data_IF_242416094165
#
_entry.id   IF_242416094165
#
_cell.length_a   1.000
_cell.length_b   1.000
_cell.length_c   1.000
_cell.angle_alpha   90.00
_cell.angle_beta   90.00
_cell.angle_gamma   90.00
#
_symmetry.space_group_name_H-M   'P 1'
#
loop_
_entity.id
_entity.type
_entity.pdbx_description
1 polymer ?
#
# COMPACT_ATOMS: atom_id res chain seq x y z
N UNK A 1 12.21 -32.06 8.35
CA UNK A 1 11.70 -31.55 7.24
C UNK A 1 12.39 -29.99 6.83
N UNK A 2 12.79 -30.86 5.49
CA UNK A 2 14.40 -29.90 4.79
C UNK A 2 13.52 -29.33 4.07
N UNK A 3 13.66 -27.32 4.32
CA UNK A 3 12.63 -26.58 3.29
C UNK A 3 13.98 -26.89 1.92
N UNK A 4 13.03 -27.60 0.66
CA UNK A 4 13.16 -27.16 -0.59
C UNK A 4 14.34 -26.29 -1.03
N UNK A 5 15.26 -26.71 -1.69
CA UNK A 5 16.16 -25.57 -1.91
C UNK A 5 15.59 -24.71 -3.27
N UNK A 6 15.34 -23.49 -2.90
CA UNK A 6 14.91 -22.57 -4.15
C UNK A 6 16.02 -21.91 -4.70
N UNK A 7 16.11 -22.70 -5.66
CA UNK A 7 15.88 -22.67 -6.89
C UNK A 7 15.99 -21.07 -7.90
N UNK A 8 16.81 -20.18 -8.38
CA UNK A 8 16.16 -19.24 -9.20
C UNK A 8 15.83 -20.00 -10.50
N UNK A 9 14.43 -19.54 -10.40
CA UNK A 9 13.42 -19.22 -11.40
C UNK A 9 14.51 -19.24 -12.82
N UNK A 10 14.70 -20.25 -13.41
CA UNK A 10 15.58 -19.74 -15.02
C UNK A 10 14.88 -19.36 -15.94
N UNK A 11 15.65 -18.61 -16.21
CA UNK A 11 14.52 -17.79 -17.62
C UNK A 11 14.94 -18.39 -19.14
N UNK A 12 13.57 -18.98 -19.52
CA UNK A 12 13.91 -18.39 -21.00
C UNK A 12 12.83 -17.78 -21.67
N UNK A 13 13.68 -17.50 -22.94
CA UNK A 13 12.58 -16.40 -24.01
C UNK A 13 11.28 -17.09 -24.23
N UNK A 14 10.77 -18.02 -23.92
CA UNK A 14 9.45 -18.04 -24.01
C UNK A 14 8.93 -17.89 -22.06
N UNK A 15 9.33 -17.21 -21.24
CA UNK A 15 8.96 -17.11 -19.92
C UNK A 15 9.41 -15.75 -19.07
N UNK A 16 8.98 -15.11 -20.09
CA UNK A 16 9.84 -13.25 -19.45
C UNK A 16 9.46 -13.56 -18.07
N UNK A 17 10.86 -12.77 -17.61
CA UNK A 17 10.88 -12.37 -15.96
C UNK A 17 9.39 -10.98 -16.31
N UNK A 18 8.63 -11.98 -14.79
CA UNK A 18 7.74 -10.95 -14.50
C UNK A 18 8.10 -9.51 -13.99
N UNK A 19 8.79 -8.81 -14.86
CA UNK A 19 9.26 -7.51 -14.08
C UNK A 19 8.46 -6.33 -13.89
N UNK A 20 7.54 -6.62 -13.49
CA UNK A 20 6.30 -6.13 -12.41
C UNK A 20 6.31 -6.23 -11.27
N UNK A 21 6.73 -7.74 -10.80
CA UNK A 21 6.97 -8.71 -9.42
C UNK A 21 8.13 -7.74 -8.90
N UNK A 22 9.85 -7.98 -9.91
CA UNK A 22 10.54 -7.41 -9.26
C UNK A 22 10.53 -5.35 -8.97
N UNK A 23 10.23 -4.93 -9.64
CA UNK A 23 9.85 -3.24 -9.77
C UNK A 23 9.05 -2.90 -8.41
N UNK A 24 7.49 -4.05 -7.81
CA UNK A 24 7.46 -4.28 -6.98
C UNK A 24 7.58 -4.29 -5.64
N UNK A 25 8.74 -5.27 -5.75
CA UNK A 25 9.51 -5.61 -4.43
C UNK A 25 10.92 -4.66 -4.57
N UNK A 26 11.23 -3.77 -5.51
CA UNK A 26 12.06 -2.96 -5.16
C UNK A 26 11.65 -1.72 -4.60
N UNK A 27 10.02 -1.10 -4.93
CA UNK A 27 9.47 0.00 -4.24
C UNK A 27 9.00 -0.69 -2.51
N UNK A 28 8.93 -1.63 -2.42
CA UNK A 28 8.41 -2.18 -1.39
C UNK A 28 10.03 -2.04 -0.59
N UNK A 29 11.26 -1.96 -0.87
CA UNK A 29 12.39 -2.45 0.00
C UNK A 29 12.72 -0.84 -0.11
N UNK A 30 12.27 0.85 -1.22
CA UNK A 30 12.99 1.54 -0.85
C UNK A 30 11.43 2.19 0.08
N UNK A 31 10.48 1.87 0.48
CA UNK A 31 9.75 2.13 1.34
C UNK A 31 9.92 1.91 2.71
N UNK A 32 10.20 0.88 3.05
CA UNK A 32 11.19 0.10 4.30
C UNK A 32 12.18 1.07 4.44
N UNK A 33 13.03 1.26 3.40
CA UNK A 33 14.71 2.07 3.44
C UNK A 33 13.81 3.89 4.29
N UNK A 34 12.87 4.48 3.25
CA UNK A 34 12.44 5.33 3.98
C UNK A 34 11.40 5.34 5.62
N UNK A 35 10.79 4.05 5.79
CA UNK A 35 10.26 4.07 7.35
C UNK A 35 11.58 3.75 8.16
N UNK A 36 12.59 2.86 7.97
CA UNK A 36 13.94 2.97 8.41
C UNK A 36 14.62 4.71 8.83
N UNK A 37 14.69 5.57 7.58
CA UNK A 37 15.56 6.73 7.86
C UNK A 37 14.78 7.67 8.70
N UNK A 38 13.28 7.96 8.20
CA UNK A 38 12.46 8.38 9.23
C UNK A 38 12.12 8.40 10.88
N UNK A 39 12.59 7.06 11.39
CA UNK A 39 13.01 6.83 12.36
C UNK A 39 13.85 6.29 13.31
N UNK A 40 14.68 5.77 12.53
CA UNK A 40 16.26 5.06 12.82
C UNK A 40 17.51 5.91 12.85
N UNK A 41 17.30 6.85 11.74
CA UNK A 41 18.46 7.78 11.33
C UNK A 41 18.74 7.67 10.02
N UNK A 42 19.58 8.53 9.67
CA UNK A 42 20.33 8.18 8.18
C UNK A 42 21.95 7.02 8.16
N UNK A 43 22.29 6.89 9.52
CA UNK A 43 23.77 6.37 9.26
C UNK A 43 23.61 5.16 9.41
N UNK A 44 22.73 4.32 9.72
CA UNK A 44 23.06 2.65 9.50
C UNK A 44 21.57 2.03 8.82
N UNK A 45 21.12 2.83 7.98
CA UNK A 45 20.54 1.90 7.16
C UNK A 45 20.69 1.02 6.33
N UNK A 46 20.28 -0.60 7.12
CA UNK A 46 20.79 -1.95 6.34
C UNK A 46 20.51 -1.71 4.52
N UNK A 47 21.30 -2.19 3.54
CA UNK A 47 21.05 -2.48 1.99
C UNK A 47 20.82 -3.82 1.74
N UNK A 48 21.00 -4.76 2.67
CA UNK A 48 20.16 -6.20 2.54
C UNK A 48 18.88 -6.27 2.83
N UNK A 49 17.87 -6.92 2.41
CA UNK A 49 16.20 -6.50 2.39
C UNK A 49 16.00 -7.70 3.70
N UNK A 50 16.93 -8.33 4.01
CA UNK A 50 16.41 -9.15 5.24
C UNK A 50 16.79 -8.41 6.23
N UNK A 51 17.82 -8.03 6.33
CA UNK A 51 18.40 -7.03 7.16
C UNK A 51 17.67 -5.53 7.71
N UNK A 52 17.11 -5.08 6.08
CA UNK A 52 15.86 -4.02 6.72
C UNK A 52 14.72 -4.21 7.09
N UNK A 53 14.48 -5.50 7.01
CA UNK A 53 13.33 -5.52 7.07
C UNK A 53 12.97 -6.15 8.58
N UNK A 54 14.27 -7.18 9.30
CA UNK A 54 14.23 -7.17 10.91
C UNK A 54 14.48 -6.26 11.65
N UNK A 55 15.24 -4.80 11.02
CA UNK A 55 15.55 -3.48 11.91
C UNK A 55 14.26 -2.45 11.05
N UNK A 56 13.26 -2.84 10.78
CA UNK A 56 11.99 -2.00 10.33
C UNK A 56 11.54 -3.19 11.56
N UNK A 57 11.23 -4.12 11.70
CA UNK A 57 10.47 -4.43 12.67
C UNK A 57 10.92 -3.98 14.07
N UNK A 58 12.60 -3.91 14.20
CA UNK A 58 12.84 -3.72 15.70
C UNK A 58 12.83 -2.10 15.93
N UNK A 59 12.23 -1.56 15.21
CA UNK A 59 11.74 0.26 15.36
C UNK A 59 10.43 -0.16 15.66
N UNK A 60 9.64 -0.67 14.69
CA UNK A 60 8.33 -0.42 15.11
C UNK A 60 7.53 -1.12 16.85
N UNK A 61 8.68 -2.72 17.02
CA UNK A 61 8.47 -2.66 18.29
C UNK A 61 9.01 -1.74 19.51
N UNK A 62 9.49 -0.66 19.01
CA UNK A 62 10.11 0.32 20.35
C UNK A 62 9.15 1.31 19.95
N UNK A 63 9.15 2.22 18.97
CA UNK A 63 8.11 3.53 18.37
C UNK A 63 6.83 2.69 18.19
N UNK A 64 5.45 3.13 18.59
CA UNK A 64 4.77 3.33 17.89
C UNK A 64 4.45 3.77 17.15
N UNK A 65 4.98 5.02 16.56
CA UNK A 65 4.73 5.76 15.52
C UNK A 65 5.16 5.17 14.50
N UNK A 66 6.55 4.45 14.21
CA UNK A 66 7.30 3.73 13.49
C UNK A 66 6.32 2.09 13.30
N UNK A 67 5.68 1.71 14.25
CA UNK A 67 4.62 0.76 13.75
C UNK A 67 3.72 0.93 13.18
N UNK A 68 2.69 2.37 13.22
CA UNK A 68 1.64 2.53 12.43
C UNK A 68 2.39 3.05 11.12
N UNK A 69 3.35 3.64 10.64
CA UNK A 69 3.75 4.15 9.44
C UNK A 69 4.54 2.57 8.74
N UNK A 70 4.62 1.63 9.80
CA UNK A 70 4.98 0.85 8.55
C UNK A 70 4.06 -0.53 8.46
N UNK A 71 2.85 -0.61 9.34
CA UNK A 71 1.83 -1.31 9.17
C UNK A 71 1.05 -0.55 7.68
N UNK A 72 1.11 0.51 7.60
CA UNK A 72 0.63 1.67 6.67
C UNK A 72 1.17 1.41 4.58
N UNK A 73 2.83 0.95 5.09
CA UNK A 73 3.40 0.82 4.19
C UNK A 73 3.47 -0.63 3.26
N UNK A 74 3.42 -1.99 4.58
CA UNK A 74 3.16 -2.72 4.52
C UNK A 74 2.06 -3.52 3.39
N UNK A 75 0.45 -2.81 4.12
CA UNK A 75 -1.06 -2.36 3.66
C UNK A 75 -0.99 -2.17 1.97
N UNK A 76 0.02 -1.01 1.77
CA UNK A 76 -0.07 -0.06 1.00
C UNK A 76 0.61 -1.44 -0.54
N UNK A 77 1.96 -1.75 0.01
CA UNK A 77 2.78 -2.87 -0.83
C UNK A 77 1.62 -4.29 -0.91
N UNK A 78 1.26 -4.55 -0.19
CA UNK A 78 -0.01 -5.84 -0.16
C UNK A 78 -1.66 -5.21 -1.02
N UNK A 79 -1.61 -3.76 -1.35
CA UNK A 79 -2.47 -3.32 -2.13
C UNK A 79 -1.84 -3.35 -3.62
N UNK A 80 -1.18 -2.73 -3.52
CA UNK A 80 -0.06 -2.51 -4.73
C UNK A 80 -0.34 -4.12 -5.59
N UNK A 81 0.32 -5.33 -5.01
CA UNK A 81 0.92 -6.76 -5.57
C UNK A 81 -0.95 -7.16 -5.68
N UNK A 82 -1.77 -6.80 -4.78
CA UNK A 82 -2.97 -7.48 -5.28
C UNK A 82 -3.74 -6.76 -6.82
N UNK A 83 -3.56 -5.33 -6.77
CA UNK A 83 -3.76 -4.66 -7.66
C UNK A 83 -3.37 -5.52 -9.19
N UNK A 84 -1.94 -5.57 -9.01
CA UNK A 84 -1.13 -6.40 -10.48
C UNK A 84 -1.46 -7.58 -10.52
N UNK A 85 -1.81 -8.36 -9.79
CA UNK A 85 -2.11 -9.49 -10.01
C UNK A 85 -4.18 -9.95 -9.98
N UNK A 86 -5.07 -8.83 -10.06
CA UNK A 86 -6.66 -9.51 -10.29
C UNK A 86 -7.28 -9.55 -8.74
N UNK A 87 -6.38 -9.30 -8.22
CA UNK A 87 -7.30 -10.07 -6.28
C UNK A 87 -7.32 -8.76 -5.68
N UNK A 88 -7.37 -7.56 -6.17
CA UNK A 88 -7.65 -5.58 -5.45
C UNK A 88 -9.29 -5.82 -4.94
N UNK A 89 -10.22 -6.83 -5.28
CA UNK A 89 -11.51 -6.80 -4.62
C UNK A 89 -11.59 -7.12 -2.98
N UNK A 90 -10.63 -8.44 -3.17
CA UNK A 90 -11.11 -9.26 -2.03
C UNK A 90 -10.15 -8.76 -0.84
N UNK A 91 -9.51 -7.84 -1.01
CA UNK A 91 -8.12 -6.71 0.38
C UNK A 91 -9.07 -5.59 0.66
N UNK A 92 -9.69 -4.81 -0.95
CA UNK A 92 -10.15 -3.72 -0.63
C UNK A 92 -11.75 -3.94 -0.16
N UNK A 93 -12.54 -5.19 -0.24
CA UNK A 93 -13.72 -5.27 0.29
C UNK A 93 -13.58 -5.61 1.32
N UNK A 94 -12.72 -5.49 2.65
CA UNK A 94 -12.12 -5.53 3.84
C UNK A 94 -11.70 -3.88 4.37
N UNK A 95 -11.44 -3.12 3.50
CA UNK A 95 -11.31 -1.80 3.81
C UNK A 95 -12.17 -0.79 4.11
N UNK A 96 -12.54 0.28 4.88
CA UNK A 96 -13.77 1.40 4.89
C UNK A 96 -13.18 2.25 3.92
N UNK A 97 -14.22 2.88 3.68
CA UNK A 97 -13.77 4.40 2.63
C UNK A 97 -13.41 5.27 3.72
N UNK A 98 -12.53 6.17 3.29
CA UNK A 98 -11.81 7.05 4.46
C UNK A 98 -13.14 8.19 4.77
N UNK A 99 -14.08 8.06 4.01
CA UNK A 99 -15.30 9.22 4.05
C UNK A 99 -16.11 8.91 4.75
N UNK A 100 -16.67 7.98 3.73
CA UNK A 100 -18.33 6.98 3.88
C UNK A 100 -18.12 6.28 5.26
N UNK A 101 -17.14 5.75 5.55
CA UNK A 101 -16.61 4.38 6.69
C UNK A 101 -17.24 3.05 5.75
N UNK A 102 -17.60 3.39 4.49
CA UNK A 102 -18.65 2.25 3.36
C UNK A 102 -17.24 1.11 3.42
N UNK A 103 -18.00 -0.52 2.68
CA UNK A 103 -16.44 -1.09 2.56
C UNK A 103 -17.18 -1.26 0.91
N UNK A 104 -17.21 -0.17 -0.11
CA UNK A 104 -17.72 -0.44 -1.86
C UNK A 104 -16.49 0.33 -2.13
N UNK A 105 -15.49 0.00 -2.00
CA UNK A 105 -13.89 0.50 -1.98
C UNK A 105 -13.67 -0.23 -3.50
N UNK A 106 -13.47 0.19 -4.37
CA UNK A 106 -12.92 -0.59 -6.10
C UNK A 106 -12.03 -0.04 -6.83
N UNK A 107 -11.33 -1.08 -7.50
CA UNK A 107 -9.77 -0.62 -7.73
C UNK A 107 -10.05 0.37 -8.85
N UNK A 108 -9.62 1.12 -8.88
CA UNK A 108 -9.70 2.14 -10.54
C UNK A 108 -7.96 2.56 -10.46
N UNK A 109 -8.19 2.62 -12.14
CA UNK A 109 -6.52 3.68 -12.42
C UNK A 109 -6.47 5.06 -13.08
N UNK A 110 -5.87 5.78 -12.52
CA UNK A 110 -6.21 7.47 -12.80
C UNK A 110 -5.08 8.12 -13.13
N UNK A 111 -4.47 8.18 -14.48
CA UNK A 111 -3.51 8.73 -14.34
C UNK A 111 -1.81 7.82 -14.58
N UNK A 112 -2.68 6.26 -14.83
CA UNK A 112 -1.67 5.28 -15.07
C UNK A 112 -1.19 4.68 -13.87
N UNK A 113 -1.84 5.30 -12.62
CA UNK A 113 -1.50 4.87 -11.11
C UNK A 113 -3.09 4.14 -10.09
N UNK A 114 -2.68 3.12 -9.62
CA UNK A 114 -3.68 2.37 -8.99
C UNK A 114 -4.16 3.23 -7.64
N UNK A 115 -5.22 3.28 -7.63
CA UNK A 115 -6.17 3.79 -6.50
C UNK A 115 -7.67 3.42 -5.95
N UNK A 116 -8.02 3.68 -5.04
CA UNK A 116 -9.50 2.70 -5.27
C UNK A 116 -10.77 4.27 -5.21
N UNK A 117 -11.86 3.71 -5.93
CA UNK A 117 -13.18 4.71 -5.93
C UNK A 117 -13.95 4.36 -5.14
N UNK A 118 -15.07 4.76 -4.28
CA UNK A 118 -15.85 4.90 -3.34
C UNK A 118 -16.63 5.00 -4.28
N UNK A 119 -17.57 3.71 -4.21
CA UNK A 119 -18.98 3.39 -5.16
C UNK A 119 -20.81 3.95 -4.70
N UNK A 120 -20.04 4.01 -3.38
CA UNK A 120 -21.37 4.31 -2.61
C UNK A 120 -21.83 6.20 -2.83
N UNK A 121 -22.63 6.78 -3.99
CA UNK A 121 -22.89 7.59 -4.83
C UNK A 121 -23.27 8.95 -4.04
N UNK A 122 -23.32 8.46 -2.60
CA UNK A 122 -23.34 9.88 -1.77
C UNK A 122 -22.08 10.51 -1.51
N UNK A 123 -21.27 9.23 -1.10
CA UNK A 123 -19.70 9.22 -0.62
C UNK A 123 -18.84 9.61 -2.08
N UNK A 124 -19.09 9.10 -3.40
CA UNK A 124 -18.31 9.59 -4.63
C UNK A 124 -18.60 10.68 -5.16
N UNK A 125 -19.47 11.23 -5.23
CA UNK A 125 -20.24 12.83 -5.92
C UNK A 125 -20.08 13.73 -5.24
N UNK A 126 -19.98 13.43 -3.37
CA UNK A 126 -20.35 15.11 -2.73
C UNK A 126 -19.05 15.57 -2.14
N UNK A 127 -18.75 17.19 -3.15
CA UNK A 127 -17.88 17.83 -2.60
C UNK A 127 -17.37 18.78 -1.90
N UNK A 128 -17.38 17.73 -0.59
CA UNK A 128 -16.98 18.30 0.54
C UNK A 128 -15.40 18.56 1.04
N UNK A 129 -15.23 19.71 0.89
CA UNK A 129 -13.53 20.42 0.42
C UNK A 129 -12.66 19.39 1.87
N UNK A 130 -13.08 19.01 3.21
CA UNK A 130 -12.62 18.35 3.68
C UNK A 130 -11.42 17.14 2.93
N UNK A 131 -12.03 16.81 2.47
CA UNK A 131 -11.34 15.29 1.61
C UNK A 131 -11.03 15.70 0.12
N UNK A 132 -10.78 17.10 -0.01
CA UNK A 132 -10.30 17.29 -0.99
C UNK A 132 -8.68 17.54 -1.29
N UNK A 133 -7.58 17.28 -0.79
CA UNK A 133 -6.47 16.97 -0.46
C UNK A 133 -5.65 16.00 -1.73
N UNK A 134 -4.13 16.15 -1.51
CA UNK A 134 -3.51 15.54 -2.74
C UNK A 134 -3.52 13.96 -2.89
N UNK A 135 -4.08 13.32 -1.27
CA UNK A 135 -4.40 11.98 -1.57
C UNK A 135 -5.69 11.73 -1.97
N UNK A 136 -6.58 12.13 -1.90
CA UNK A 136 -8.08 12.71 -2.30
C UNK A 136 -8.33 13.22 -3.68
N UNK A 137 -8.28 12.54 -4.72
CA UNK A 137 -9.13 13.08 -5.98
C UNK A 137 -10.35 13.20 -5.90
N UNK A 138 -10.59 14.64 -5.57
CA UNK A 138 -11.44 15.00 -5.67
C UNK A 138 -13.09 14.51 -6.51
N UNK A 139 -14.14 14.34 -6.69
CA UNK A 139 -15.34 14.03 -7.62
C UNK A 139 -14.53 15.02 -8.69
N UNK A 140 -14.66 14.51 -9.93
CA UNK A 140 -14.05 15.64 -11.36
C UNK A 140 -15.59 16.08 -11.65
N UNK A 141 -15.37 17.00 -13.00
CA UNK A 141 -16.86 17.15 -13.36
C UNK A 141 -17.87 15.60 -13.73
N UNK A 142 -16.98 14.35 -13.72
CA UNK A 142 -17.79 13.39 -14.16
C UNK A 142 -17.30 12.07 -13.58
N UNK A 143 -16.57 11.99 -12.72
CA UNK A 143 -16.06 10.54 -11.86
C UNK A 143 -16.32 10.59 -10.31
N UNK A 144 -16.52 9.73 -9.92
CA UNK A 144 -16.37 9.23 -8.58
C UNK A 144 -15.06 9.37 -7.66
N UNK A 145 -15.33 9.74 -6.26
CA UNK A 145 -13.87 10.30 -5.72
C UNK A 145 -12.94 9.24 -5.63
N UNK A 146 -12.05 9.33 -5.67
CA UNK A 146 -10.70 8.14 -5.64
C UNK A 146 -9.68 8.68 -4.65
N UNK A 147 -9.13 7.52 -3.95
CA UNK A 147 -8.11 7.58 -2.85
C UNK A 147 -7.22 7.31 -3.38
N UNK A 148 -5.68 7.62 -2.91
CA UNK A 148 -4.26 6.97 -2.86
C UNK A 148 -4.57 5.77 -2.37
N UNK A 149 -3.73 4.88 -2.56
CA UNK A 149 -3.40 3.47 -2.04
C UNK A 149 -3.12 4.01 -0.26
N UNK A 150 -2.38 5.11 -0.18
CA UNK A 150 -1.54 5.31 0.76
C UNK A 150 -2.28 5.98 2.09
N UNK A 151 -3.35 6.77 1.30
CA UNK A 151 -4.77 7.09 1.94
C UNK A 151 -5.49 6.12 2.61
N UNK A 152 -5.69 5.43 1.96
CA UNK A 152 -6.82 4.06 2.25
C UNK A 152 -5.94 3.32 3.36
N UNK A 153 -4.93 3.02 3.17
CA UNK A 153 -3.89 2.07 4.21
C UNK A 153 -4.01 3.23 5.62
N UNK A 154 -3.34 4.29 5.71
CA UNK A 154 -3.63 4.94 6.66
C UNK A 154 -4.43 5.30 7.20
N UNK A 155 -5.62 5.42 6.90
CA UNK A 155 -7.22 5.63 7.47
C UNK A 155 -7.40 4.05 8.06
N UNK A 156 -7.06 2.78 7.27
CA UNK A 156 -7.61 1.63 7.90
C UNK A 156 -6.74 0.86 9.50
N UNK A 157 -5.47 1.54 9.21
CA UNK A 157 -4.62 1.54 10.33
C UNK A 157 -4.73 1.89 11.46
N UNK A 158 -4.86 3.19 11.69
CA UNK A 158 -5.45 4.15 12.37
C UNK A 158 -6.59 3.90 12.78
N UNK A 159 -7.81 3.41 12.40
CA UNK A 159 -8.84 2.83 12.44
C UNK A 159 -8.69 1.33 13.56
N UNK A 160 -7.73 0.67 12.69
CA UNK A 160 -7.22 -0.38 13.82
C UNK A 160 -6.76 -0.40 14.58
N UNK A 161 -5.97 0.90 15.19
CA UNK A 161 -5.68 0.85 16.54
C UNK A 161 -6.21 2.14 17.44
N UNK A 162 -7.54 2.75 17.34
CA UNK A 162 -8.10 3.35 17.42
C UNK A 162 -9.12 2.26 18.53
N UNK A 163 -9.53 0.83 18.01
CA UNK A 163 -10.47 0.11 17.88
C UNK A 163 -9.62 -1.12 19.67
#
# INVERSE_FOLDING_TARGET
MAVPDRQPTATSPSTPLNLDVYALAQDFDAALADVVRRHGGTENVPTDRTALAVYAADLAARDRKAADDLDVEELVGALRAAMLIGEADGILGRIACPKCLCWSLLPVRCGGRWRAACQNVRCAYDSDPRYSDDDAQGPGRSGPRTWSLYAIARHHVRRRHAA
#
